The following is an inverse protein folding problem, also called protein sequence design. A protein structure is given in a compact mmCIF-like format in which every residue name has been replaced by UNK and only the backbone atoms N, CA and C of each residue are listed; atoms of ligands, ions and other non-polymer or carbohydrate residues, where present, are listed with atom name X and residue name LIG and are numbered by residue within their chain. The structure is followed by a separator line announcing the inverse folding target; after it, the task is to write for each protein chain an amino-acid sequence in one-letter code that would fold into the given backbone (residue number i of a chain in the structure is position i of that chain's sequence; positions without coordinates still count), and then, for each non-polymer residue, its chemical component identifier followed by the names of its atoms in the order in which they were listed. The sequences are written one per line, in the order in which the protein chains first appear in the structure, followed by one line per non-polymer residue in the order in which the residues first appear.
data_IF_136903390506
#
_entry.id   IF_136903390506
#
_cell.length_a   1.000
_cell.length_b   1.000
_cell.length_c   1.000
_cell.angle_alpha   90.00
_cell.angle_beta   90.00
_cell.angle_gamma   90.00
#
_symmetry.space_group_name_H-M   'P 1'
#
loop_
_entity.id
_entity.type
_entity.pdbx_description
1 polymer ?
#
# COMPACT_ATOMS: atom_id res chain seq x y z
N UNK A 1 13.68 21.73 -6.23
CA UNK A 1 12.07 21.04 -7.11
C UNK A 1 12.44 19.60 -6.25
N UNK A 2 11.53 19.25 -5.90
CA UNK A 2 11.79 18.13 -4.79
C UNK A 2 11.42 17.01 -5.85
N UNK A 3 12.30 15.92 -5.76
CA UNK A 3 12.82 14.79 -6.28
C UNK A 3 11.55 13.93 -6.53
N UNK A 4 10.89 13.09 -7.41
CA UNK A 4 9.60 11.98 -7.06
C UNK A 4 10.52 10.86 -6.25
N UNK A 5 9.52 10.51 -5.40
CA UNK A 5 10.44 9.07 -4.14
C UNK A 5 10.17 8.33 -4.95
N UNK A 6 10.18 7.70 -6.45
CA UNK A 6 10.87 6.76 -7.18
C UNK A 6 12.67 6.67 -7.54
N UNK A 7 12.43 7.97 -7.70
CA UNK A 7 14.25 8.22 -8.10
C UNK A 7 14.81 8.33 -6.80
N UNK A 8 14.35 8.44 -5.97
CA UNK A 8 15.52 7.96 -4.58
C UNK A 8 15.21 6.50 -3.79
N UNK A 9 14.89 5.78 -4.59
CA UNK A 9 14.55 4.28 -4.33
C UNK A 9 15.46 3.19 -5.42
N UNK A 10 16.39 2.98 -4.69
CA UNK A 10 17.21 2.01 -5.14
C UNK A 10 17.39 0.37 -4.21
N UNK A 11 16.77 -0.43 -4.13
CA UNK A 11 16.48 -2.16 -3.44
C UNK A 11 17.98 -2.96 -3.89
N UNK A 12 18.81 -2.51 -4.73
CA UNK A 12 20.05 -2.82 -5.00
C UNK A 12 20.98 -2.14 -3.75
N UNK A 13 20.81 -0.58 -3.37
CA UNK A 13 21.65 -0.10 -2.54
C UNK A 13 20.98 -0.47 -1.21
N UNK A 14 19.71 -0.55 -0.48
CA UNK A 14 18.70 -0.69 0.41
C UNK A 14 17.19 -1.03 0.39
N UNK A 15 17.16 -2.04 1.22
CA UNK A 15 15.65 -2.78 1.41
C UNK A 15 15.16 -1.54 2.33
N UNK A 16 15.39 -0.60 2.79
CA UNK A 16 15.26 0.17 4.16
C UNK A 16 14.75 1.31 3.90
N UNK A 17 13.86 2.13 3.70
CA UNK A 17 13.60 3.36 3.67
C UNK A 17 12.97 4.26 4.52
N UNK A 18 12.98 5.60 4.87
CA UNK A 18 12.26 6.69 6.00
C UNK A 18 11.44 7.26 5.37
N UNK A 19 10.33 7.18 5.03
CA UNK A 19 9.15 8.18 4.38
C UNK A 19 8.74 9.14 5.16
N UNK A 20 8.26 10.17 4.79
CA UNK A 20 7.91 11.37 5.63
C UNK A 20 6.79 11.64 4.36
N UNK A 21 5.63 12.03 5.31
CA UNK A 21 4.45 12.73 4.57
C UNK A 21 3.26 13.48 5.60
N UNK A 22 3.52 14.69 4.47
CA UNK A 22 2.53 15.79 5.58
C UNK A 22 1.19 15.83 5.57
N UNK A 23 0.17 16.48 5.92
CA UNK A 23 -1.17 16.68 5.76
C UNK A 23 -1.03 17.66 4.72
N UNK A 24 -2.09 18.15 4.16
CA UNK A 24 -2.16 18.78 3.07
C UNK A 24 -3.20 20.00 3.54
N UNK A 25 -3.06 21.30 3.31
CA UNK A 25 -4.18 22.14 3.86
C UNK A 25 -4.54 22.73 5.49
N UNK A 26 -3.37 22.85 5.90
CA UNK A 26 -3.25 22.87 7.59
C UNK A 26 -4.32 22.28 7.89
N UNK A 27 -4.59 20.77 7.66
CA UNK A 27 -5.06 19.68 8.53
C UNK A 27 -4.57 18.86 9.62
N UNK A 28 -5.02 19.32 10.73
CA UNK A 28 -4.75 18.10 12.14
C UNK A 28 -4.46 16.87 11.68
N UNK A 29 -3.91 15.56 11.76
CA UNK A 29 -3.62 14.77 11.55
C UNK A 29 -4.33 13.90 12.80
N UNK A 30 -3.74 14.70 14.15
CA UNK A 30 -4.18 13.80 15.33
C UNK A 30 -3.88 15.34 16.24
N UNK A 31 -3.88 15.00 17.38
CA UNK A 31 -3.88 16.39 18.43
C UNK A 31 -5.48 16.78 18.71
N UNK A 32 -4.75 18.27 19.25
CA UNK A 32 -5.98 19.07 19.52
C UNK A 32 -5.90 20.54 18.76
N UNK A 33 -6.57 21.14 17.77
CA UNK A 33 -6.92 22.07 17.29
C UNK A 33 -6.75 23.32 18.05
N UNK A 34 -5.81 23.91 18.48
CA UNK A 34 -5.92 25.76 19.54
C UNK A 34 -6.84 26.17 19.47
N UNK A 35 -7.45 26.01 17.61
CA UNK A 35 -8.43 27.61 17.35
C UNK A 35 -9.34 27.03 17.18
N UNK A 36 -10.15 25.73 16.90
CA UNK A 36 -11.33 24.92 16.74
C UNK A 36 -11.65 24.64 18.13
N UNK A 37 -10.57 24.01 18.75
CA UNK A 37 -10.80 23.16 20.22
C UNK A 37 -11.37 21.74 19.97
N UNK A 38 -10.90 21.24 18.57
CA UNK A 38 -11.57 20.09 18.17
C UNK A 38 -10.37 18.98 18.57
N UNK A 39 -10.52 18.04 18.97
CA UNK A 39 -8.98 16.77 19.09
C UNK A 39 -9.56 15.68 17.67
N UNK A 40 -8.41 15.51 17.55
CA UNK A 40 -8.33 14.75 15.94
C UNK A 40 -7.66 13.54 16.86
N UNK A 41 -7.50 13.23 17.80
CA UNK A 41 -6.92 12.06 18.39
C UNK A 41 -7.15 10.69 17.76
N UNK A 42 -8.16 10.24 17.53
CA UNK A 42 -9.05 9.48 17.61
C UNK A 42 -8.40 9.19 15.95
N UNK A 43 -7.76 10.27 14.64
CA UNK A 43 -7.29 9.67 13.85
C UNK A 43 -5.94 9.09 13.68
N UNK A 44 -4.93 9.41 15.15
CA UNK A 44 -4.00 8.32 15.12
C UNK A 44 -3.74 6.95 15.02
N UNK A 45 -4.70 6.45 15.68
CA UNK A 45 -5.52 5.16 15.75
C UNK A 45 -5.80 4.93 14.38
N UNK A 46 -6.65 5.29 13.45
CA UNK A 46 -7.01 5.18 12.26
C UNK A 46 -5.85 5.10 11.02
N UNK A 47 -4.60 5.90 11.05
CA UNK A 47 -3.23 5.65 10.62
C UNK A 47 -2.96 4.48 11.01
N UNK A 48 -2.71 4.26 12.11
CA UNK A 48 -1.81 3.17 13.05
C UNK A 48 -2.86 1.56 12.43
N UNK A 49 -4.17 1.46 12.40
CA UNK A 49 -4.29 0.76 11.96
C UNK A 49 -4.22 0.57 10.52
N UNK A 50 -4.49 1.63 9.35
CA UNK A 50 -4.23 1.56 8.03
C UNK A 50 -2.72 0.59 8.17
N UNK A 51 -1.74 1.64 8.87
CA UNK A 51 -0.29 1.08 8.43
C UNK A 51 -0.29 -0.45 8.73
N UNK A 52 -0.83 -0.85 9.66
CA UNK A 52 -0.90 -2.43 9.98
C UNK A 52 -1.70 -3.03 8.70
N UNK A 53 -2.64 -2.60 8.42
CA UNK A 53 -3.22 -3.39 7.26
C UNK A 53 -2.54 -3.24 5.90
N UNK A 54 -2.11 -2.15 5.57
CA UNK A 54 -0.78 -2.18 4.22
C UNK A 54 -0.02 -2.91 4.66
N UNK A 55 0.83 -3.14 5.91
CA UNK A 55 1.92 -4.06 6.10
C UNK A 55 1.51 -5.46 6.00
N UNK A 56 0.34 -6.21 6.08
CA UNK A 56 0.01 -7.03 5.98
C UNK A 56 -0.60 -7.76 4.67
N UNK A 57 -0.71 -6.34 3.65
CA UNK A 57 -1.30 -7.00 2.56
C UNK A 57 0.38 -7.00 1.49
N UNK A 58 1.28 -5.66 1.58
CA UNK A 58 2.07 -5.36 0.86
C UNK A 58 3.52 -6.45 1.56
N UNK A 59 4.68 -6.93 0.23
CA UNK A 59 5.54 -7.48 0.65
C UNK A 59 6.54 -5.90 0.84
N UNK A 60 6.38 -5.16 2.21
CA UNK A 60 6.74 -4.63 3.16
C UNK A 60 6.20 -4.35 4.33
N UNK A 61 7.42 -4.62 5.10
CA UNK A 61 7.25 -4.32 6.52
C UNK A 61 7.23 -2.89 7.12
N UNK A 62 6.42 -2.79 7.78
CA UNK A 62 6.67 -1.14 8.76
C UNK A 62 7.63 -1.47 10.06
N UNK A 63 8.56 -1.10 9.84
CA UNK A 63 9.32 -1.21 10.83
C UNK A 63 9.58 -0.38 12.27
N UNK A 64 8.90 1.47 11.64
CA UNK A 64 8.96 1.97 12.86
C UNK A 64 7.85 2.68 12.22
N UNK A 65 7.19 3.82 13.10
CA UNK A 65 6.01 5.01 12.73
C UNK A 65 6.30 5.74 13.53
N UNK A 66 6.21 7.03 13.34
CA UNK A 66 5.76 7.83 14.11
C UNK A 66 4.12 8.90 13.86
N UNK A 67 3.49 9.07 14.07
CA UNK A 67 2.37 10.01 13.78
C UNK A 67 1.63 11.52 14.94
N UNK A 68 2.54 12.06 13.98
CA UNK A 68 2.53 12.98 14.37
C UNK A 68 0.97 14.51 14.08
N UNK A 69 0.98 15.51 14.73
CA UNK A 69 -0.17 16.34 14.60
C UNK A 69 -0.55 16.74 13.03
N UNK A 70 0.79 17.30 12.26
CA UNK A 70 0.17 17.69 10.67
C UNK A 70 1.40 16.59 9.78
N UNK A 71 2.41 15.28 10.37
CA UNK A 71 3.32 14.91 9.60
C UNK A 71 2.83 13.49 10.04
N UNK A 72 3.53 12.58 9.17
CA UNK A 72 3.78 11.00 10.13
C UNK A 72 5.53 10.54 9.54
N UNK A 73 5.81 9.86 9.88
CA UNK A 73 7.31 9.36 9.59
C UNK A 73 6.97 7.62 9.54
N UNK A 74 7.64 6.71 8.81
CA UNK A 74 7.27 5.45 8.27
C UNK A 74 8.83 4.67 7.98
N UNK A 75 9.07 3.94 9.00
CA UNK A 75 10.76 3.14 7.98
C UNK A 75 9.94 1.54 7.42
N UNK A 76 10.31 1.85 6.22
CA UNK A 76 9.86 1.05 5.62
C UNK A 76 10.93 -0.08 5.43
N UNK A 77 11.11 -1.24 5.37
CA UNK A 77 11.52 -2.50 4.56
C UNK A 77 10.97 -3.15 3.67
N UNK A 78 11.73 -3.23 2.18
CA UNK A 78 10.83 -3.72 1.45
C UNK A 78 11.45 -5.32 0.85
N UNK A 79 10.31 -6.21 1.21
CA UNK A 79 10.84 -7.64 0.72
C UNK A 79 10.37 -8.03 -0.43
N UNK A 80 11.37 -7.87 -1.96
CA UNK A 80 11.07 -8.47 -2.95
C UNK A 80 11.01 -9.49 -2.95
N UNK A 81 12.11 -10.26 -2.32
CA UNK A 81 11.88 -12.14 -2.63
C UNK A 81 10.63 -12.52 -1.79
N UNK A 82 9.77 -12.40 -1.03
CA UNK A 82 8.95 -12.67 -0.66
C UNK A 82 7.74 -12.37 -1.83
N UNK A 83 7.51 -11.05 -2.25
CA UNK A 83 6.56 -10.96 -3.41
C UNK A 83 7.00 -11.48 -4.49
N UNK A 84 8.32 -12.03 -4.84
CA UNK A 84 8.31 -12.72 -5.85
C UNK A 84 8.01 -14.23 -5.75
N UNK A 85 7.98 -14.59 -4.32
CA UNK A 85 7.85 -16.18 -4.23
C UNK A 85 6.17 -16.52 -4.04
N UNK A 86 5.46 -15.03 -4.23
CA UNK A 86 3.88 -15.28 -4.39
C UNK A 86 3.06 -15.96 -5.65
N UNK A 87 2.56 -17.05 -5.60
CA UNK A 87 1.76 -17.62 -6.49
C UNK A 87 0.74 -16.50 -7.23
N UNK A 88 0.23 -16.11 -8.22
CA UNK A 88 -0.62 -15.46 -8.98
C UNK A 88 -2.04 -15.98 -8.11
N UNK A 89 -2.22 -16.39 -7.66
CA UNK A 89 -3.60 -16.75 -6.73
C UNK A 89 -3.11 -16.02 -5.49
N UNK A 90 -2.40 -15.88 -4.86
CA UNK A 90 -1.83 -15.39 -3.21
C UNK A 90 -1.59 -13.72 -3.61
N UNK A 91 -1.23 -13.21 -4.77
CA UNK A 91 -1.33 -11.91 -5.52
C UNK A 91 -2.28 -10.95 -5.59
N UNK A 92 -3.48 -11.87 -5.90
CA UNK A 92 -4.94 -11.34 -6.68
C UNK A 92 -5.80 -11.59 -5.08
N UNK A 93 -5.40 -12.29 -4.48
CA UNK A 93 -6.30 -11.87 -2.79
C UNK A 93 -5.55 -11.11 -2.23
N UNK A 94 -4.35 -10.73 -2.33
CA UNK A 94 -3.64 -9.76 -1.74
C UNK A 94 -4.32 -7.87 -2.33
N UNK A 95 -4.17 -8.09 -3.39
CA UNK A 95 -4.69 -6.80 -4.15
C UNK A 95 -5.90 -6.98 -3.85
N UNK A 96 -6.80 -7.57 -4.26
CA UNK A 96 -8.44 -7.16 -3.96
C UNK A 96 -8.90 -7.33 -2.73
N UNK A 97 -8.19 -7.21 -1.70
CA UNK A 97 -7.91 -6.58 -0.31
C UNK A 97 -8.04 -5.22 -0.31
N UNK A 98 -7.67 -4.77 -1.29
CA UNK A 98 -7.37 -3.01 -1.61
C UNK A 98 -8.16 -2.62 -2.54
N UNK A 99 -8.45 -3.22 -3.81
CA UNK A 99 -8.75 -3.10 -5.01
C UNK A 99 -9.80 -3.73 -5.65
N UNK A 100 -11.04 -3.42 -6.33
CA UNK A 100 -12.05 -4.21 -7.22
C UNK A 100 -10.94 -5.46 -8.00
N UNK A 101 -10.37 -4.39 -8.87
CA UNK A 101 -9.67 -6.04 -9.88
C UNK A 101 -10.21 -5.83 -11.11
N UNK A 102 -9.75 -6.45 -11.66
CA UNK A 102 -10.38 -6.49 -13.21
C UNK A 102 -11.56 -7.52 -13.33
N UNK A 103 -12.32 -7.87 -14.12
CA UNK A 103 -13.18 -8.76 -14.16
C UNK A 103 -12.98 -10.41 -14.57
N UNK A 104 -11.69 -10.62 -15.09
CA UNK A 104 -10.98 -11.64 -15.46
C UNK A 104 -10.15 -12.02 -13.96
N UNK A 105 -9.83 -11.00 -13.47
CA UNK A 105 -8.99 -11.83 -11.97
C UNK A 105 -9.94 -11.69 -11.11
N UNK A 106 -11.46 -11.47 -11.10
CA UNK A 106 -12.59 -11.72 -9.96
C UNK A 106 -13.04 -13.19 -10.14
N UNK A 107 -12.93 -13.46 -11.84
CA UNK A 107 -13.58 -14.69 -12.17
C UNK A 107 -12.35 -16.02 -11.67
N UNK A 108 -10.90 -15.58 -12.04
CA UNK A 108 -9.76 -16.34 -12.10
C UNK A 108 -10.24 -17.03 -10.34
N UNK A 109 -10.40 -16.10 -9.21
CA UNK A 109 -10.57 -16.05 -7.74
C UNK A 109 -11.10 -17.07 -7.97
N UNK A 110 -12.78 -17.12 -7.90
CA UNK A 110 -13.72 -18.31 -8.26
C UNK A 110 -13.27 -19.67 -9.19
N UNK A 111 -13.30 -20.51 -8.10
CA UNK A 111 -13.28 -21.96 -8.98
C UNK A 111 -13.66 -22.26 -10.02
N UNK A 112 -15.12 -22.24 -9.73
CA UNK A 112 -15.75 -22.45 -11.06
C UNK A 112 -15.83 -21.38 -12.19
N UNK A 113 -15.21 -20.53 -11.67
CA UNK A 113 -15.72 -19.42 -13.26
C UNK A 113 -14.43 -19.83 -13.74
N UNK A 114 -13.43 -19.48 -12.88
CA UNK A 114 -11.51 -19.98 -13.39
C UNK A 114 -11.68 -21.46 -14.29
N UNK A 115 -12.50 -22.31 -13.94
CA UNK A 115 -12.37 -23.56 -14.83
C UNK A 115 -12.66 -23.42 -16.29
N UNK A 116 -14.04 -22.16 -16.60
CA UNK A 116 -14.39 -21.53 -17.99
C UNK A 116 -13.34 -20.74 -18.78
N UNK A 117 -12.23 -20.66 -17.99
CA UNK A 117 -11.21 -19.55 -18.54
C UNK A 117 -10.73 -20.28 -19.88
N UNK A 118 -10.70 -19.36 -21.13
CA UNK A 118 -9.54 -19.37 -22.05
C UNK A 118 -7.85 -19.61 -21.81
N UNK A 119 -7.43 -20.16 -22.48
CA UNK A 119 -5.51 -20.30 -21.95
C UNK A 119 -5.29 -18.78 -22.11
N UNK A 120 -5.72 -18.52 -23.25
CA UNK A 120 -5.66 -16.67 -23.00
C UNK A 120 -6.13 -15.54 -22.51
N UNK A 121 -6.99 -15.46 -21.70
CA UNK A 121 -7.51 -15.41 -20.47
C UNK A 121 -7.07 -15.20 -19.42
N UNK A 122 -6.55 -16.64 -19.18
CA UNK A 122 -5.26 -16.95 -18.09
C UNK A 122 -4.26 -16.51 -18.13
N UNK A 123 -3.67 -16.36 -19.46
CA UNK A 123 -2.00 -15.62 -19.51
C UNK A 123 -2.24 -14.33 -19.12
N UNK A 124 -3.55 -13.21 -19.68
CA UNK A 124 -4.22 -11.89 -19.42
C UNK A 124 -4.12 -12.01 -18.25
N UNK A 125 -4.89 -12.57 -17.07
CA UNK A 125 -4.78 -12.37 -15.17
C UNK A 125 -3.51 -12.50 -15.29
N UNK A 126 -2.49 -13.85 -15.30
CA UNK A 126 -0.86 -13.61 -15.12
C UNK A 126 -0.16 -12.13 -15.26
N UNK A 127 -0.37 -11.93 -16.58
CA UNK A 127 0.06 -10.12 -16.71
C UNK A 127 -0.30 -9.36 -15.74
N UNK A 128 -1.64 -9.43 -15.80
CA UNK A 128 -2.06 -8.36 -14.25
C UNK A 128 -1.56 -8.53 -13.17
N UNK A 129 -1.49 -9.93 -13.05
CA UNK A 129 -1.24 -10.53 -11.38
C UNK A 129 0.46 -9.91 -11.10
N UNK A 130 1.19 -10.15 -12.49
CA UNK A 130 2.64 -9.85 -12.13
C UNK A 130 2.32 -8.05 -12.61
N UNK A 131 1.42 -7.31 -13.06
CA UNK A 131 1.65 -6.03 -12.51
C UNK A 131 1.33 -5.88 -11.37
N UNK A 132 0.53 -6.23 -10.03
CA UNK A 132 0.34 -6.01 -8.92
C UNK A 132 1.04 -6.52 -7.88
N UNK A 133 1.65 -7.66 -8.30
CA UNK A 133 3.02 -8.11 -7.78
C UNK A 133 3.54 -6.82 -7.14
N UNK A 134 4.49 -6.06 -8.61
CA UNK A 134 5.23 -5.25 -8.93
C UNK A 134 4.82 -3.94 -8.14
N UNK A 135 3.71 -3.58 -7.69
CA UNK A 135 2.97 -2.28 -6.97
C UNK A 135 3.16 -3.19 -5.43
N UNK A 136 2.56 -4.30 -5.31
CA UNK A 136 2.93 -4.84 -3.62
C UNK A 136 4.30 -4.67 -3.18
N UNK A 137 5.08 -4.59 -3.90
CA UNK A 137 6.48 -4.18 -3.09
C UNK A 137 6.91 -2.82 -3.21
N UNK A 138 6.34 -1.80 -4.14
CA UNK A 138 6.60 -0.85 -4.53
C UNK A 138 6.23 0.40 -3.32
N UNK A 139 6.99 1.19 -2.83
CA UNK A 139 6.89 1.90 -1.99
C UNK A 139 6.24 2.75 -2.16
N UNK A 140 6.15 3.85 -3.23
CA UNK A 140 5.13 4.90 -3.96
C UNK A 140 3.86 4.10 -4.42
N UNK A 141 3.75 3.13 -4.10
CA UNK A 141 2.22 2.36 -3.62
C UNK A 141 1.81 2.50 -2.62
N UNK A 142 2.48 2.14 -1.76
CA UNK A 142 2.33 1.86 -0.30
C UNK A 142 1.91 3.27 0.20
N UNK A 143 2.98 4.13 0.07
CA UNK A 143 2.68 5.91 0.67
C UNK A 143 1.50 6.31 0.06
N UNK A 144 1.21 5.74 -1.18
CA UNK A 144 -0.29 7.00 -1.98
C UNK A 144 -1.34 6.06 -1.33
N UNK A 145 -1.32 4.45 -1.01
CA UNK A 145 -2.50 4.15 -0.63
C UNK A 145 -2.91 4.71 1.36
N UNK A 146 -1.34 4.88 1.82
CA UNK A 146 -1.82 5.51 3.47
C UNK A 146 -2.06 7.16 3.20
N UNK A 147 -1.88 8.00 2.25
CA UNK A 147 -1.82 9.05 2.33
C UNK A 147 -3.75 9.36 1.23
N UNK A 148 -3.88 8.38 0.75
CA UNK A 148 -4.82 8.91 0.00
C UNK A 148 -6.14 8.37 1.35
N UNK A 149 -5.75 7.29 2.10
CA UNK A 149 -6.78 7.62 2.98
C UNK A 149 -6.54 8.72 4.55
N UNK A 150 -5.39 8.78 4.66
CA UNK A 150 -5.36 10.16 5.77
C UNK A 150 -5.88 11.33 4.89
N UNK A 151 -6.33 11.25 3.99
CA UNK A 151 -6.68 13.01 3.18
C UNK A 151 -8.39 12.17 3.14
N UNK A 152 -9.05 11.28 3.30
CA UNK A 152 -10.07 11.30 3.52
C UNK A 152 -10.80 11.54 4.56
#
# INVERSE_FOLDING_TARGET
MPRPRKSLICLQDTPYYHCISRCVRRAFLCGEDHYSKKSYEHRRQWVEARLIKLGSIFAINVCAYAVMSNHTHVVLHVDRDEALSWTTHEVLKRWHTLHKGTNLTRQYMQAEQRSLLSDSQIESVIATANIYRQRLHDISWFMRLLNEFIAR
#
